data_IF_128154232380
#
_entry.id   IF_128154232380
#
_cell.length_a   1.000
_cell.length_b   1.000
_cell.length_c   1.000
_cell.angle_alpha   90.00
_cell.angle_beta   90.00
_cell.angle_gamma   90.00
#
_symmetry.space_group_name_H-M   'P 1'
#
loop_
_entity.id
_entity.type
_entity.pdbx_description
1 polymer ?
#
# COMPACT_ATOMS: atom_id res chain seq x y z
N UNK A 1 -18.00 2.94 11.53
CA UNK A 1 -17.27 2.33 11.71
C UNK A 1 -16.38 2.22 10.84
N UNK A 2 -14.98 2.23 11.19
CA UNK A 2 -13.64 2.00 10.01
C UNK A 2 -12.93 0.98 10.47
N UNK A 3 -13.02 -0.46 9.64
CA UNK A 3 -12.97 -1.82 10.02
C UNK A 3 -11.16 -1.75 9.42
N UNK A 4 -10.15 -1.00 10.39
CA UNK A 4 -8.67 -0.94 10.21
C UNK A 4 -8.33 -2.89 10.51
N UNK A 5 -8.46 -3.05 8.98
CA UNK A 5 -7.64 -4.56 9.03
C UNK A 5 -6.08 -4.20 9.04
N UNK A 6 -5.71 -4.99 10.27
CA UNK A 6 -4.49 -4.91 10.20
C UNK A 6 -3.80 -6.23 9.49
N UNK A 7 -3.76 -5.65 8.23
CA UNK A 7 -2.63 -6.06 6.86
C UNK A 7 -1.46 -7.07 7.36
N UNK A 8 -1.79 -8.19 8.12
CA UNK A 8 -0.77 -8.31 8.39
C UNK A 8 0.38 -9.47 7.20
N UNK A 9 -0.21 -9.09 6.04
CA UNK A 9 -0.16 -9.63 4.71
C UNK A 9 -0.68 -8.47 3.59
N UNK A 10 0.73 -7.88 2.95
CA UNK A 10 -0.12 -7.97 1.37
C UNK A 10 0.30 -8.68 0.17
N UNK A 11 -0.36 -8.62 -0.81
CA UNK A 11 0.50 -9.57 -2.04
C UNK A 11 0.33 -8.40 -3.16
N UNK A 12 1.11 -8.74 -4.59
CA UNK A 12 1.63 -7.63 -5.56
C UNK A 12 0.30 -7.35 -6.13
N UNK A 13 -0.02 -6.38 -6.10
CA UNK A 13 -1.36 -5.74 -6.57
C UNK A 13 -2.49 -4.99 -5.68
N UNK A 14 -2.31 -5.48 -4.43
CA UNK A 14 -2.91 -4.70 -3.04
C UNK A 14 -2.86 -3.30 -3.57
N UNK A 15 -3.82 -2.56 -3.40
CA UNK A 15 -4.00 -1.36 -2.85
C UNK A 15 -3.57 -0.79 -1.88
N UNK A 16 -2.73 0.33 -1.24
CA UNK A 16 -1.90 0.65 -0.14
C UNK A 16 -2.45 1.44 0.56
N UNK A 17 -2.73 2.70 -0.47
CA UNK A 17 -2.84 3.90 -0.24
C UNK A 17 -3.29 4.95 -1.89
N UNK A 18 -3.63 6.26 -2.09
CA UNK A 18 -3.50 6.79 -3.38
C UNK A 18 -2.29 8.00 -3.04
N UNK A 19 -1.87 8.65 -4.32
CA UNK A 19 -1.19 9.27 -4.57
C UNK A 19 -0.96 10.82 -3.76
N UNK A 20 -1.98 11.20 -3.65
CA UNK A 20 -2.77 12.59 -2.47
C UNK A 20 -2.36 12.48 -1.14
N UNK A 21 -2.27 10.87 -0.15
CA UNK A 21 -1.74 10.86 0.83
C UNK A 21 -0.32 10.83 1.15
N UNK A 22 0.18 9.31 0.13
CA UNK A 22 1.38 8.94 0.93
C UNK A 22 2.51 8.82 -0.91
N UNK A 23 3.27 9.12 -1.13
CA UNK A 23 4.39 8.61 -2.30
C UNK A 23 4.72 7.13 -1.92
N UNK A 24 4.98 6.67 -3.39
CA UNK A 24 5.07 5.63 -3.68
C UNK A 24 6.64 5.33 -3.67
N UNK A 25 6.91 4.19 -2.31
CA UNK A 25 8.29 4.06 -1.90
C UNK A 25 8.69 2.25 -2.55
N UNK A 26 9.78 2.11 -1.54
CA UNK A 26 10.32 0.31 -2.40
C UNK A 26 9.41 -0.42 -2.20
N UNK A 27 9.33 -1.31 -3.57
CA UNK A 27 8.47 -2.25 -3.78
C UNK A 27 7.07 -2.33 -3.86
N UNK A 28 6.58 -0.66 -4.11
CA UNK A 28 5.80 -0.36 -4.68
C UNK A 28 5.45 0.65 -5.92
N UNK A 29 4.43 0.46 -6.51
CA UNK A 29 4.34 0.91 -8.05
C UNK A 29 3.08 1.97 -7.82
N UNK A 30 2.92 2.48 -8.60
CA UNK A 30 1.98 3.53 -8.75
C UNK A 30 0.81 3.20 -10.22
N UNK A 31 0.09 3.00 -9.95
CA UNK A 31 -1.48 2.36 -11.01
C UNK A 31 -2.72 3.21 -10.64
N UNK A 32 -3.16 3.63 -11.53
CA UNK A 32 -4.54 4.48 -11.84
C UNK A 32 -4.41 5.62 -10.54
N UNK A 33 -3.57 6.33 -10.08
CA UNK A 33 -3.79 7.15 -8.83
C UNK A 33 -3.46 6.20 -7.35
N UNK A 34 -3.23 4.98 -7.32
CA UNK A 34 -3.16 3.96 -5.92
C UNK A 34 -1.96 3.47 -6.11
N UNK A 35 -1.15 3.81 -5.04
CA UNK A 35 0.13 3.43 -4.44
C UNK A 35 0.03 1.45 -4.13
N UNK A 36 0.34 0.54 -4.92
CA UNK A 36 0.15 -0.37 -4.94
C UNK A 36 1.25 -1.26 -4.58
N UNK A 37 1.55 -2.65 -3.76
CA UNK A 37 2.60 -3.73 -3.74
C UNK A 37 2.94 -3.90 -4.57
N UNK A 38 4.11 -4.22 -5.18
CA UNK A 38 4.84 -4.88 -5.26
C UNK A 38 4.90 -6.48 -5.52
N UNK A 39 5.08 -6.49 -3.77
CA UNK A 39 5.90 -7.74 -3.47
C UNK A 39 4.82 -8.31 -2.16
N UNK A 40 5.17 -9.57 -1.68
CA UNK A 40 4.18 -10.29 -0.60
C UNK A 40 5.24 -9.64 0.54
N UNK A 41 4.50 -9.11 1.43
CA UNK A 41 4.79 -8.55 2.90
C UNK A 41 4.55 -7.79 3.80
N UNK A 42 4.33 -7.27 4.57
CA UNK A 42 4.35 -6.42 5.79
C UNK A 42 4.21 -4.66 5.07
N UNK A 43 3.05 -4.15 4.48
CA UNK A 43 3.39 -2.51 4.21
C UNK A 43 3.67 -2.38 5.93
N UNK A 44 5.11 -1.17 5.57
CA UNK A 44 4.97 -0.13 6.32
C UNK A 44 4.90 1.17 5.97
N UNK A 45 4.56 1.75 7.20
CA UNK A 45 4.40 3.50 6.86
C UNK A 45 4.94 4.39 7.31
N UNK A 46 5.93 5.23 6.83
CA UNK A 46 6.55 5.99 7.62
C UNK A 46 5.70 7.61 7.61
N UNK A 47 5.39 8.01 8.91
CA UNK A 47 4.49 9.67 8.63
C UNK A 47 6.39 10.32 9.08
#
# INVERSE_FOLDING_TARGET
MSKIREINCVLPGNSLSVIEEFESGKNTFVLDGEVRSSVIGKPIVNM
#
